data_IF_931840177383
#
_entry.id   IF_931840177383
#
_cell.length_a   1.000
_cell.length_b   1.000
_cell.length_c   1.000
_cell.angle_alpha   90.00
_cell.angle_beta   90.00
_cell.angle_gamma   90.00
#
_symmetry.space_group_name_H-M   'P 1'
#
loop_
_entity.id
_entity.type
_entity.pdbx_description
1 polymer ?
#
# COMPACT_ATOMS: atom_id res chain seq x y z
N UNK A 1 8.44 5.93 -31.44
CA UNK A 1 9.44 6.27 -30.28
C UNK A 1 8.40 6.85 -29.19
N UNK A 2 7.74 8.17 -29.47
CA UNK A 2 6.63 8.59 -28.48
C UNK A 2 5.94 8.04 -28.71
N UNK A 3 4.86 6.80 -29.47
CA UNK A 3 3.89 6.32 -29.18
C UNK A 3 3.92 5.08 -28.39
N UNK A 4 5.57 4.36 -28.47
CA UNK A 4 5.90 3.44 -27.13
C UNK A 4 6.10 3.69 -26.12
N UNK A 5 6.76 5.00 -25.79
CA UNK A 5 6.57 5.38 -24.65
C UNK A 5 5.50 5.84 -24.07
N UNK A 6 3.99 6.29 -24.75
CA UNK A 6 3.16 6.32 -23.78
C UNK A 6 2.41 4.63 -23.56
N UNK A 7 2.90 3.93 -24.59
CA UNK A 7 2.03 2.31 -23.98
C UNK A 7 3.04 1.91 -23.09
N UNK A 8 3.93 1.54 -22.58
CA UNK A 8 4.96 1.27 -21.31
C UNK A 8 4.65 2.15 -20.37
N UNK A 9 4.00 3.67 -20.44
CA UNK A 9 4.08 4.43 -19.37
C UNK A 9 2.43 4.20 -18.76
N UNK A 10 1.45 3.82 -19.86
CA UNK A 10 0.09 3.31 -19.60
C UNK A 10 0.06 1.98 -19.01
N UNK A 11 0.62 1.01 -19.43
CA UNK A 11 0.52 -0.40 -18.96
C UNK A 11 1.42 -0.17 -17.17
N UNK A 12 1.92 0.52 -16.99
CA UNK A 12 2.66 0.53 -15.66
C UNK A 12 1.88 1.47 -14.64
N UNK A 13 1.18 2.34 -14.87
CA UNK A 13 0.43 2.90 -14.19
C UNK A 13 -1.12 2.34 -14.04
N UNK A 14 -1.61 1.84 -14.68
CA UNK A 14 -2.85 1.16 -14.59
C UNK A 14 -2.86 0.26 -13.80
N UNK A 15 -2.06 -0.73 -13.14
CA UNK A 15 -1.96 -1.28 -11.93
C UNK A 15 -2.55 -0.83 -10.58
N UNK A 16 -1.65 0.55 -10.57
CA UNK A 16 -1.60 1.80 -9.74
C UNK A 16 -3.18 1.97 -9.71
N UNK A 17 -4.03 2.59 -10.51
CA UNK A 17 -5.07 3.19 -10.26
C UNK A 17 -6.20 2.12 -9.71
N UNK A 18 -6.02 0.94 -10.73
CA UNK A 18 -6.68 0.01 -10.29
C UNK A 18 -6.51 -0.60 -8.91
N UNK A 19 -5.77 -0.54 -8.52
CA UNK A 19 -5.48 -0.86 -6.79
C UNK A 19 -5.76 0.43 -6.15
N UNK A 20 -5.43 1.71 -6.21
CA UNK A 20 -6.21 2.75 -5.45
C UNK A 20 -7.75 2.73 -5.46
N UNK A 21 -7.98 2.59 -6.47
CA UNK A 21 -9.77 2.52 -6.71
C UNK A 21 -10.26 1.44 -5.82
N UNK A 22 -9.88 0.18 -6.22
CA UNK A 22 -10.56 -0.76 -5.06
C UNK A 22 -10.40 -0.53 -3.64
N UNK A 23 -8.69 0.23 -3.20
CA UNK A 23 -9.06 0.48 -1.80
C UNK A 23 -9.71 1.80 -1.50
N UNK A 24 -10.07 2.38 -2.29
CA UNK A 24 -11.16 3.58 -2.30
C UNK A 24 -12.41 3.38 -1.86
N UNK A 25 -12.55 2.01 -2.75
CA UNK A 25 -13.85 1.70 -2.28
C UNK A 25 -14.33 0.95 -1.18
N UNK A 26 -13.19 0.15 -0.70
CA UNK A 26 -13.59 -0.65 0.48
C UNK A 26 -12.90 0.18 1.94
N UNK A 27 -12.37 1.26 1.58
CA UNK A 27 -12.46 2.68 2.33
C UNK A 27 -13.68 3.17 2.69
N UNK A 28 -14.35 3.76 1.55
CA UNK A 28 -15.68 4.29 1.36
C UNK A 28 -16.65 3.62 2.37
N UNK A 29 -16.60 1.99 2.22
CA UNK A 29 -17.39 0.66 2.73
C UNK A 29 -16.90 1.17 4.05
N UNK A 30 -15.77 0.85 4.50
CA UNK A 30 -15.72 0.77 5.79
C UNK A 30 -15.68 2.09 6.59
N UNK A 31 -15.76 3.16 5.96
CA UNK A 31 -15.86 4.44 7.08
C UNK A 31 -17.39 4.57 6.83
N UNK A 32 -18.73 4.44 5.56
CA UNK A 32 -19.72 4.49 5.95
C UNK A 32 -20.69 3.49 6.94
N UNK A 33 -19.92 2.36 6.64
CA UNK A 33 -20.58 1.01 7.90
C UNK A 33 -20.37 1.36 9.43
N UNK A 34 -19.66 2.72 9.68
CA UNK A 34 -19.58 3.18 11.10
C UNK A 34 -18.41 2.01 11.83
N UNK A 35 -17.99 0.89 10.77
CA UNK A 35 -17.29 -0.33 11.41
C UNK A 35 -16.04 -0.43 12.10
N UNK A 36 -14.91 1.04 10.77
CA UNK A 36 -13.66 1.34 11.56
C UNK A 36 -13.94 2.92 12.01
N UNK A 37 -14.33 3.27 13.06
CA UNK A 37 -14.51 4.01 14.04
C UNK A 37 -13.83 4.73 14.80
N UNK A 38 -12.87 3.92 15.58
CA UNK A 38 -11.29 4.09 15.99
C UNK A 38 -9.96 4.00 15.25
N UNK A 39 -9.16 5.51 15.21
CA UNK A 39 -8.39 4.88 14.89
C UNK A 39 -7.42 4.34 16.22
N UNK A 40 -6.80 3.44 15.94
CA UNK A 40 -5.77 2.40 16.80
C UNK A 40 -4.52 2.27 16.65
N UNK A 41 -3.55 3.03 17.93
CA UNK A 41 -1.97 3.18 17.72
C UNK A 41 -1.58 2.20 19.05
N UNK A 42 0.18 2.28 19.15
CA UNK A 42 0.50 2.02 20.28
C UNK A 42 0.16 2.97 21.39
N UNK A 43 0.44 4.35 21.14
CA UNK A 43 0.00 5.56 21.96
C UNK A 43 -1.29 6.02 21.13
N UNK A 44 -2.48 6.35 22.16
CA UNK A 44 -3.69 6.85 21.69
C UNK A 44 -3.16 8.10 21.04
N UNK A 45 -3.22 8.76 19.95
CA UNK A 45 -2.88 10.33 19.64
C UNK A 45 -4.40 10.84 19.77
N UNK A 46 -4.13 11.87 20.74
CA UNK A 46 -5.65 12.89 21.50
C UNK A 46 -6.76 13.10 20.69
N UNK A 47 -7.80 12.89 21.25
CA UNK A 47 -9.16 13.78 20.59
C UNK A 47 -8.75 14.99 19.76
N UNK A 48 -7.84 15.84 20.12
CA UNK A 48 -7.52 17.06 19.28
C UNK A 48 -6.68 17.01 18.20
N UNK A 49 -6.28 15.94 17.29
CA UNK A 49 -5.51 16.15 16.56
C UNK A 49 -4.14 16.68 15.99
N UNK A 50 -3.86 17.61 17.01
CA UNK A 50 -2.36 18.13 16.81
C UNK A 50 -1.24 17.54 17.83
N UNK A 51 -1.14 16.07 18.32
CA UNK A 51 0.01 15.30 18.43
C UNK A 51 1.26 14.30 17.88
N UNK A 52 1.93 15.44 16.78
CA UNK A 52 2.44 14.98 15.67
C UNK A 52 3.95 14.12 16.73
N UNK A 53 4.18 14.59 17.87
CA UNK A 53 5.08 13.97 18.63
C UNK A 53 4.73 12.72 18.97
N UNK A 54 3.50 12.40 19.04
CA UNK A 54 3.12 11.04 19.45
C UNK A 54 3.03 10.40 18.29
N UNK A 55 2.34 11.01 17.32
CA UNK A 55 2.39 10.16 16.04
C UNK A 55 3.69 9.49 15.18
N UNK A 56 5.37 10.46 15.41
CA UNK A 56 6.51 10.08 15.35
C UNK A 56 6.44 8.88 16.48
N UNK A 57 6.42 8.83 17.55
CA UNK A 57 7.06 7.60 18.12
C UNK A 57 6.02 6.84 17.52
N UNK A 58 4.70 6.62 17.25
CA UNK A 58 4.15 5.67 16.81
C UNK A 58 4.92 4.91 15.21
N UNK A 59 5.17 5.99 14.53
CA UNK A 59 5.58 5.76 13.16
C UNK A 59 7.20 5.06 13.21
N UNK A 60 7.57 5.65 14.18
CA UNK A 60 9.23 4.91 14.76
C UNK A 60 9.21 2.94 15.03
N UNK A 61 8.25 3.10 15.97
CA UNK A 61 7.82 1.89 16.19
C UNK A 61 7.51 0.76 14.88
N UNK A 62 6.63 1.10 14.59
CA UNK A 62 6.31 0.54 13.24
C UNK A 62 7.49 0.42 12.14
N UNK A 63 8.09 1.58 12.30
CA UNK A 63 9.58 1.55 11.02
C UNK A 63 10.47 0.15 11.64
N UNK A 64 10.66 0.42 13.02
CA UNK A 64 11.24 -0.77 13.73
C UNK A 64 11.58 -2.29 13.56
N UNK A 65 9.71 -2.22 14.03
CA UNK A 65 8.92 -3.47 13.48
C UNK A 65 9.22 -4.14 11.86
N UNK A 66 9.18 -3.29 11.18
CA UNK A 66 9.25 -3.46 9.71
C UNK A 66 10.66 -3.77 9.24
N UNK A 67 11.73 -2.73 9.56
CA UNK A 67 12.99 -2.93 9.58
C UNK A 67 13.68 -4.87 10.79
N UNK A 68 13.33 -4.62 11.70
CA UNK A 68 13.92 -6.05 12.12
C UNK A 68 13.13 -7.58 11.49
N UNK A 69 11.61 -7.11 10.48
CA UNK A 69 10.77 -7.83 9.68
C UNK A 69 12.07 -8.41 8.61
N UNK A 70 11.90 -7.52 8.01
CA UNK A 70 13.38 -7.38 6.54
C UNK A 70 14.85 -7.94 7.10
N UNK A 71 15.25 -7.48 8.40
CA UNK A 71 16.37 -8.63 8.72
C UNK A 71 16.33 -10.00 8.86
N UNK A 72 15.20 -10.41 9.59
CA UNK A 72 14.60 -11.63 9.78
C UNK A 72 14.79 -12.26 8.02
N UNK A 73 13.67 -11.74 7.30
CA UNK A 73 13.98 -12.55 5.93
C UNK A 73 15.58 -12.34 5.47
N UNK A 74 16.02 -11.52 5.50
CA UNK A 74 17.58 -11.36 4.93
C UNK A 74 18.31 -12.34 5.67
N UNK A 75 18.00 -12.77 7.42
CA UNK A 75 19.26 -13.70 7.85
C UNK A 75 18.52 -15.31 7.35
N UNK A 76 17.49 -15.43 6.76
CA UNK A 76 16.61 -16.72 6.60
C UNK A 76 17.45 -16.99 4.70
N UNK A 77 17.19 -15.33 4.22
CA UNK A 77 17.83 -15.64 2.43
C UNK A 77 19.67 -16.17 2.62
N UNK A 78 20.22 -15.37 3.49
CA UNK A 78 21.77 -15.62 3.66
C UNK A 78 21.99 -16.96 4.40
N UNK A 79 21.26 -17.40 5.09
CA UNK A 79 21.58 -19.20 5.30
C UNK A 79 20.79 -19.93 4.19
N UNK A 80 20.76 -19.78 2.96
CA UNK A 80 20.03 -20.40 2.21
C UNK A 80 18.52 -21.34 2.84
N UNK A 81 17.71 -20.95 3.36
CA UNK A 81 16.72 -21.43 3.86
C UNK A 81 15.21 -21.08 3.57
N UNK A 82 15.49 -21.00 1.97
CA UNK A 82 14.08 -21.02 1.27
C UNK A 82 12.95 -21.59 1.10
N UNK A 83 12.81 -22.68 1.38
CA UNK A 83 11.79 -23.08 1.65
C UNK A 83 10.99 -22.61 2.64
N UNK A 84 11.76 -22.03 3.83
CA UNK A 84 10.98 -21.53 4.97
C UNK A 84 10.51 -20.49 4.60
N UNK A 85 11.23 -19.81 4.03
CA UNK A 85 10.52 -18.56 3.61
C UNK A 85 9.42 -18.73 2.28
N UNK A 86 9.40 -19.34 1.67
CA UNK A 86 8.44 -19.70 1.03
C UNK A 86 7.09 -20.04 1.79
N UNK A 87 6.85 -21.49 2.46
CA UNK A 87 5.99 -21.18 3.76
C UNK A 87 5.36 -20.20 4.56
N UNK A 88 6.74 -19.44 5.06
CA UNK A 88 6.36 -18.54 5.63
C UNK A 88 5.40 -17.35 5.17
N UNK A 89 5.79 -17.05 4.24
CA UNK A 89 4.84 -16.08 3.09
C UNK A 89 3.50 -16.48 2.57
N UNK A 90 3.49 -17.82 1.99
CA UNK A 90 1.84 -18.60 1.62
C UNK A 90 1.20 -19.01 2.84
N UNK A 91 1.56 -19.26 4.13
CA UNK A 91 1.00 -19.09 4.93
C UNK A 91 0.23 -17.60 5.65
N UNK A 92 0.83 -16.56 5.76
CA UNK A 92 1.10 -15.21 5.97
C UNK A 92 0.12 -14.91 4.80
N UNK A 93 -0.26 -14.74 3.65
CA UNK A 93 -0.62 -14.20 2.88
C UNK A 93 -2.18 -15.06 2.79
N UNK A 94 -2.44 -16.52 3.37
CA UNK A 94 -3.98 -16.68 3.49
C UNK A 94 -4.36 -16.16 5.14
N UNK A 95 -3.71 -16.05 5.81
CA UNK A 95 -4.35 -15.41 7.04
C UNK A 95 -4.25 -14.08 6.79
N UNK A 96 -3.54 -13.20 5.91
CA UNK A 96 -3.87 -11.30 6.09
C UNK A 96 -4.69 -11.42 5.27
N UNK A 97 -4.95 -12.09 4.19
CA UNK A 97 -5.88 -12.22 2.66
C UNK A 97 -6.61 -12.52 3.63
N UNK A 98 -7.18 -13.49 4.35
CA UNK A 98 -8.51 -14.08 4.40
C UNK A 98 -8.86 -13.06 5.69
N UNK A 99 -8.02 -13.09 6.81
CA UNK A 99 -8.36 -12.22 7.77
C UNK A 99 -8.90 -10.69 7.24
N UNK A 100 -8.14 -9.45 6.38
CA UNK A 100 -8.50 -8.60 5.64
C UNK A 100 -9.96 -8.58 4.89
N UNK A 101 -10.21 -9.64 4.39
CA UNK A 101 -11.56 -10.00 3.25
C UNK A 101 -12.75 -9.82 4.41
N UNK A 102 -12.54 -10.62 5.80
CA UNK A 102 -12.98 -10.79 6.70
C UNK A 102 -13.38 -9.58 7.71
N UNK A 103 -12.86 -8.75 8.04
CA UNK A 103 -12.91 -7.26 8.39
C UNK A 103 -13.67 -6.32 7.42
N UNK A 104 -13.53 -6.33 5.93
CA UNK A 104 -14.27 -5.65 5.06
C UNK A 104 -15.91 -6.43 4.96
N UNK A 105 -15.78 -7.80 4.92
CA UNK A 105 -16.89 -8.51 4.97
C UNK A 105 -18.08 -8.08 5.73
N UNK A 106 -17.46 -7.90 7.46
CA UNK A 106 -17.90 -7.42 8.21
C UNK A 106 -18.62 -6.18 8.19
N UNK A 107 -17.76 -5.31 7.71
CA UNK A 107 -18.12 -3.81 7.39
C UNK A 107 -19.42 -3.57 6.66
N UNK A 108 -19.58 -4.70 5.57
CA UNK A 108 -21.06 -4.89 4.64
C UNK A 108 -22.11 -5.47 5.67
N UNK A 109 -21.87 -6.13 6.22
CA UNK A 109 -23.19 -6.80 6.98
C UNK A 109 -23.50 -5.91 8.34
N UNK A 110 -22.79 -5.24 8.61
CA UNK A 110 -22.70 -3.73 9.78
C UNK A 110 -23.36 -2.53 9.32
N UNK A 111 -22.86 -2.22 7.90
CA UNK A 111 -23.97 -1.39 7.19
C UNK A 111 -25.70 -1.60 7.05
N UNK A 112 -25.45 -3.18 6.50
CA UNK A 112 -27.18 -3.62 6.60
C UNK A 112 -27.56 -4.31 7.92
N UNK A 113 -27.17 -3.93 9.12
CA UNK A 113 -27.29 -3.98 10.68
C UNK A 113 -28.07 -5.78 10.65
N UNK A 114 -27.02 -6.28 10.02
CA UNK A 114 -26.92 -8.16 10.31
C UNK A 114 -26.47 -8.55 10.96
N UNK A 115 -26.71 -8.96 12.38
CA UNK A 115 -25.86 -9.01 13.59
C UNK A 115 -26.26 -10.33 13.71
N UNK A 116 -27.03 -11.36 12.88
CA UNK A 116 -27.14 -13.08 12.73
C UNK A 116 -25.95 -13.49 12.72
N UNK A 117 -25.62 -14.56 14.08
CA UNK A 117 -23.85 -15.54 13.68
C UNK A 117 -23.68 -16.25 12.33
N UNK A 118 -25.57 -16.61 12.07
CA UNK A 118 -25.02 -17.65 10.91
C UNK A 118 -24.45 -16.71 9.59
N UNK A 119 -24.77 -15.13 9.64
CA UNK A 119 -24.38 -14.73 8.37
C UNK A 119 -22.38 -13.98 9.02
N UNK A 120 -21.99 -14.61 10.04
CA UNK A 120 -20.90 -14.11 10.43
C UNK A 120 -19.88 -15.42 9.93
N UNK A 121 -20.62 -16.28 10.07
CA UNK A 121 -19.95 -18.24 10.39
C UNK A 121 -19.59 -17.99 8.33
N UNK A 122 -20.69 -17.50 8.12
CA UNK A 122 -20.72 -17.85 6.22
C UNK A 122 -19.63 -17.12 5.86
N UNK A 123 -19.63 -15.30 6.36
CA UNK A 123 -18.63 -14.08 5.57
C UNK A 123 -17.44 -14.67 5.89
N UNK A 124 -16.85 -15.74 7.39
CA UNK A 124 -15.75 -15.84 7.82
C UNK A 124 -15.15 -17.29 6.74
N UNK A 125 -15.91 -17.91 6.42
CA UNK A 125 -15.82 -19.08 5.54
C UNK A 125 -15.04 -18.25 4.03
N UNK A 126 -16.21 -17.78 3.42
CA UNK A 126 -16.05 -17.11 2.09
C UNK A 126 -14.65 -16.12 2.46
N UNK A 127 -14.60 -15.31 3.43
CA UNK A 127 -13.45 -15.03 3.11
C UNK A 127 -11.93 -15.36 3.00
N UNK A 128 -12.04 -16.67 3.94
CA UNK A 128 -10.89 -17.34 4.09
C UNK A 128 -10.99 -18.33 2.21
N UNK A 129 -11.54 -18.43 1.67
CA UNK A 129 -11.85 -19.29 0.81
C UNK A 129 -11.18 -18.43 -0.27
N UNK A 130 -11.65 -16.85 -0.44
CA UNK A 130 -11.15 -16.12 -0.98
C UNK A 130 -9.54 -16.04 -0.85
N UNK A 131 -9.24 -15.27 0.62
CA UNK A 131 -7.81 -15.42 0.69
C UNK A 131 -6.86 -16.86 0.51
N UNK A 132 -7.16 -17.94 0.28
CA UNK A 132 -6.43 -19.05 -0.36
C UNK A 132 -6.86 -18.86 -1.77
N UNK A 133 -7.59 -18.44 -2.66
CA UNK A 133 -8.00 -18.61 -4.02
C UNK A 133 -6.47 -17.53 -4.40
N UNK A 134 -6.58 -15.96 -3.96
CA UNK A 134 -5.61 -15.03 -3.83
C UNK A 134 -4.25 -15.77 -3.77
N UNK A 135 -3.71 -16.35 -2.70
CA UNK A 135 -2.57 -16.37 -2.37
C UNK A 135 -2.13 -18.04 -3.55
N UNK A 136 -3.06 -18.62 -4.12
CA UNK A 136 -2.93 -19.81 -4.99
C UNK A 136 -2.21 -18.50 -6.39
N UNK A 137 -3.30 -17.89 -6.44
CA UNK A 137 -2.87 -16.77 -7.53
C UNK A 137 -1.52 -16.17 -7.57
N UNK A 138 -0.78 -16.04 -6.69
CA UNK A 138 0.38 -15.60 -6.33
C UNK A 138 1.69 -16.56 -6.22
N UNK A 139 1.11 -17.32 -5.66
CA UNK A 139 2.33 -18.56 -5.30
C UNK A 139 2.23 -19.41 -6.19
N UNK A 140 0.98 -19.97 -6.66
CA UNK A 140 1.22 -21.35 -7.61
C UNK A 140 2.11 -21.38 -8.32
N UNK A 141 2.67 -21.74 -8.94
CA UNK A 141 3.78 -21.82 -9.85
C UNK A 141 3.32 -21.84 -11.46
N UNK A 142 2.18 -22.59 -11.55
CA UNK A 142 1.28 -22.96 -13.13
C UNK A 142 0.28 -21.79 -13.13
N UNK A 143 -0.18 -20.87 -12.07
CA UNK A 143 -0.87 -19.54 -11.98
C UNK A 143 0.12 -18.29 -12.63
N UNK A 144 0.77 -18.49 -11.64
CA UNK A 144 2.48 -17.28 -11.31
C UNK A 144 2.63 -17.43 -12.83
N UNK A 145 3.04 -18.42 -13.62
CA UNK A 145 3.49 -18.21 -14.70
C UNK A 145 2.77 -17.43 -15.82
N UNK A 146 1.32 -16.65 -15.48
CA UNK A 146 0.59 -15.59 -15.78
C UNK A 146 1.19 -14.38 -15.43
N UNK A 147 1.56 -13.43 -16.01
CA UNK A 147 1.80 -12.39 -15.05
C UNK A 147 0.38 -11.99 -14.66
N UNK A 148 -0.32 -11.47 -15.43
CA UNK A 148 -1.44 -11.32 -15.68
C UNK A 148 -2.52 -11.63 -14.06
N UNK A 149 -1.84 -12.77 -14.06
CA UNK A 149 -3.01 -13.28 -12.52
C UNK A 149 -2.62 -13.12 -11.57
N UNK A 150 -0.78 -13.26 -11.42
CA UNK A 150 0.05 -13.09 -10.34
C UNK A 150 -0.69 -10.99 -10.03
N UNK A 151 -0.05 -10.29 -10.74
CA UNK A 151 -0.28 -9.51 -10.80
C UNK A 151 -1.47 -9.07 -10.16
N UNK A 152 -2.72 -9.27 -10.72
CA UNK A 152 -3.59 -9.27 -10.18
C UNK A 152 -4.27 -9.45 -8.99
N UNK A 153 -3.41 -10.49 -8.44
CA UNK A 153 -3.30 -11.06 -6.78
C UNK A 153 -2.56 -9.95 -6.04
N UNK A 154 -1.29 -9.68 -6.57
CA UNK A 154 -0.55 -8.78 -5.56
C UNK A 154 -1.35 -7.39 -5.56
N UNK A 155 -2.36 -6.86 -6.50
CA UNK A 155 -2.95 -5.56 -6.47
C UNK A 155 -4.57 -5.71 -5.66
N UNK A 156 -4.86 -6.53 -5.35
CA UNK A 156 -5.79 -6.77 -4.46
C UNK A 156 -5.35 -6.75 -3.14
N UNK A 157 -4.41 -7.61 -2.98
CA UNK A 157 -3.73 -7.48 -1.63
C UNK A 157 -3.34 -6.31 -1.30
N UNK A 158 -2.44 -5.43 -2.03
CA UNK A 158 -2.25 -3.98 -2.14
C UNK A 158 -2.80 -3.51 -1.68
N UNK A 159 -4.46 -3.45 -2.00
CA UNK A 159 -5.74 -2.16 -1.78
C UNK A 159 -5.99 -2.67 -0.66
N UNK A 160 -6.20 -4.37 -0.33
CA UNK A 160 -6.85 -4.75 1.14
C UNK A 160 -5.95 -3.90 2.53
N UNK A 161 -4.69 -4.47 2.07
CA UNK A 161 -3.74 -3.82 2.94
C UNK A 161 -3.89 -2.31 2.92
N UNK A 162 -3.67 -1.71 2.14
CA UNK A 162 -3.69 -0.15 1.64
C UNK A 162 -4.92 0.69 3.00
N UNK A 163 -5.97 -0.66 2.34
CA UNK A 163 -7.19 0.60 3.03
C UNK A 163 -7.45 0.28 4.04
N UNK A 164 -7.08 -0.97 4.74
CA UNK A 164 -6.54 -1.25 6.27
C UNK A 164 -5.73 -0.39 6.80
N UNK A 165 -4.69 -0.06 6.43
CA UNK A 165 -3.50 0.71 7.41
C UNK A 165 -4.16 2.34 6.61
N UNK A 166 -4.39 2.41 5.97
CA UNK A 166 -5.27 4.02 5.96
C UNK A 166 -6.45 4.14 7.01
N UNK A 167 -7.25 3.26 7.34
CA UNK A 167 -8.31 3.47 8.02
C UNK A 167 -7.80 3.08 9.31
N UNK A 168 -7.07 2.53 9.88
CA UNK A 168 -6.53 1.61 11.14
C UNK A 168 -6.00 3.00 11.87
N UNK A 169 -4.84 3.49 10.95
CA UNK A 169 -3.70 4.10 11.78
C UNK A 169 -4.15 5.47 11.78
N UNK A 170 -3.92 5.94 13.16
CA UNK A 170 -4.10 7.72 13.38
C UNK A 170 -3.47 8.54 12.77
N UNK A 171 -4.13 9.75 12.01
CA UNK A 171 -3.51 10.44 10.89
C UNK A 171 -2.18 11.11 11.00
N UNK A 172 -1.41 11.12 11.82
CA UNK A 172 0.00 11.88 11.89
C UNK A 172 0.99 10.25 11.87
N UNK A 173 0.25 9.53 12.43
CA UNK A 173 1.17 8.19 12.81
C UNK A 173 1.46 7.25 11.13
N UNK A 174 0.54 7.94 10.44
CA UNK A 174 -0.10 7.36 9.06
C UNK A 174 1.33 8.29 8.05
N UNK A 175 0.93 9.65 8.15
CA UNK A 175 1.87 10.04 6.98
C UNK A 175 3.09 9.95 7.58
N UNK A 176 3.26 10.00 8.85
CA UNK A 176 5.35 10.07 9.22
C UNK A 176 5.40 8.68 8.78
N UNK A 177 4.72 7.35 8.69
CA UNK A 177 5.17 6.12 8.77
C UNK A 177 5.53 5.98 7.04
N UNK A 178 4.63 6.64 6.65
CA UNK A 178 4.52 7.01 4.95
C UNK A 178 5.73 7.76 4.59
N UNK A 179 6.26 8.82 5.15
CA UNK A 179 7.49 9.93 4.87
C UNK A 179 8.62 9.04 5.17
N UNK A 180 8.74 8.39 6.77
CA UNK A 180 9.57 7.56 7.35
C UNK A 180 10.54 6.36 6.18
N UNK A 181 9.33 5.76 6.02
CA UNK A 181 9.45 4.60 4.86
C UNK A 181 9.89 5.36 3.52
N UNK A 182 9.63 6.17 3.02
CA UNK A 182 9.88 6.48 1.72
C UNK A 182 11.76 7.19 2.16
N UNK A 183 11.66 7.81 3.06
CA UNK A 183 13.22 8.18 3.63
C UNK A 183 14.35 6.64 3.34
N UNK A 184 13.47 5.50 4.10
CA UNK A 184 14.22 4.01 3.97
C UNK A 184 14.08 3.62 2.92
N UNK A 185 13.18 3.78 1.41
CA UNK A 185 13.68 3.29 0.04
C UNK A 185 14.72 3.80 -0.50
N UNK A 186 15.18 5.20 0.11
CA UNK A 186 16.12 6.49 -0.66
C UNK A 186 17.64 5.70 -0.17
N UNK A 187 17.40 5.31 1.31
CA UNK A 187 18.43 4.87 1.58
C UNK A 187 18.67 3.34 1.30
N UNK A 188 18.07 2.74 1.40
CA UNK A 188 17.88 0.95 0.64
C UNK A 188 18.45 1.06 -0.75
N UNK A 189 18.08 1.96 -1.59
CA UNK A 189 17.90 1.64 -3.27
C UNK A 189 19.86 2.17 -3.31
N UNK A 190 20.33 3.20 -2.50
CA UNK A 190 21.40 4.30 -2.64
C UNK A 190 22.43 3.42 -2.17
N UNK A 191 22.24 3.39 -1.00
CA UNK A 191 23.41 2.93 -0.21
C UNK A 191 23.26 1.23 0.80
N UNK A 192 22.01 0.76 0.54
CA UNK A 192 21.23 -0.83 1.18
C UNK A 192 22.21 -1.97 0.21
N UNK A 193 21.72 -3.14 0.78
CA UNK A 193 21.81 -4.58 0.46
C UNK A 193 21.68 -5.01 -0.98
N UNK A 194 20.66 -3.73 -1.27
CA UNK A 194 20.13 -4.34 -3.17
C UNK A 194 20.92 -3.84 -4.07
N UNK A 195 21.66 -2.52 -4.12
CA UNK A 195 23.32 -2.35 -4.22
C UNK A 195 24.15 -3.37 -4.55
N UNK A 196 24.57 -3.87 -3.26
CA UNK A 196 25.38 -5.41 -3.36
C UNK A 196 24.86 -6.21 -4.04
N UNK A 197 24.00 -6.74 -3.75
CA UNK A 197 23.09 -7.82 -4.65
C UNK A 197 22.99 -7.86 -6.11
N UNK A 198 22.53 -6.73 -6.38
CA UNK A 198 23.10 -6.49 -8.28
C UNK A 198 24.45 -6.40 -8.75
N UNK A 199 25.51 -5.84 -8.05
CA UNK A 199 27.03 -5.65 -8.07
C UNK A 199 27.52 -7.09 -8.02
N UNK A 200 27.10 -8.17 -7.33
CA UNK A 200 27.53 -9.35 -7.08
C UNK A 200 26.54 -10.46 -8.52
N UNK A 201 25.43 -10.09 -8.92
CA UNK A 201 24.84 -10.87 -9.90
C UNK A 201 25.54 -10.10 -11.33
N UNK A 202 25.71 -9.05 -11.28
CA UNK A 202 25.95 -8.61 -12.64
C UNK A 202 27.40 -8.35 -13.22
N UNK A 203 28.37 -9.28 -12.24
CA UNK A 203 29.67 -10.18 -12.22
C UNK A 203 29.49 -11.41 -13.01
N UNK A 204 28.39 -12.20 -12.78
CA UNK A 204 28.81 -13.71 -13.02
C UNK A 204 27.41 -13.88 -13.79
N UNK A 205 26.82 -13.22 -14.56
CA UNK A 205 25.65 -13.56 -15.78
C UNK A 205 25.10 -12.57 -16.52
N UNK A 206 25.68 -12.27 -18.04
CA UNK A 206 24.83 -11.91 -18.74
C UNK A 206 23.57 -12.23 -18.87
N UNK A 207 23.26 -13.46 -19.03
CA UNK A 207 21.83 -13.93 -19.49
C UNK A 207 21.04 -13.83 -18.22
N UNK A 208 21.48 -13.32 -16.79
CA UNK A 208 21.02 -13.19 -15.72
C UNK A 208 19.82 -11.90 -15.77
N UNK A 209 20.90 -10.87 -16.62
CA UNK A 209 20.36 -9.74 -16.75
C UNK A 209 19.01 -9.35 -17.57
N UNK A 210 19.10 -10.17 -18.57
CA UNK A 210 18.78 -10.27 -19.73
C UNK A 210 16.23 -10.96 -19.32
N UNK A 211 16.74 -12.03 -18.79
CA UNK A 211 15.62 -12.46 -17.75
C UNK A 211 15.21 -11.44 -16.51
N UNK A 212 15.74 -11.34 -16.28
CA UNK A 212 16.00 -10.37 -14.95
C UNK A 212 15.13 -8.98 -15.59
N UNK A 213 15.32 -8.99 -16.88
CA UNK A 213 14.85 -7.18 -17.34
C UNK A 213 13.51 -7.48 -17.25
N UNK A 214 12.97 -8.70 -18.21
CA UNK A 214 12.00 -9.42 -18.87
C UNK A 214 10.82 -9.25 -17.57
N UNK A 215 11.52 -10.02 -16.02
CA UNK A 215 10.77 -10.54 -14.90
C UNK A 215 10.64 -9.08 -13.67
N UNK A 216 11.55 -8.22 -14.53
CA UNK A 216 11.59 -7.24 -13.17
C UNK A 216 10.30 -6.26 -13.85
N UNK A 217 10.30 -6.00 -15.43
CA UNK A 217 9.32 -5.24 -16.20
C UNK A 217 8.19 -5.30 -16.41
N UNK A 218 7.41 -6.21 -15.43
CA UNK A 218 6.38 -6.77 -15.07
C UNK A 218 5.58 -7.65 -13.92
N UNK A 219 6.46 -7.84 -12.82
CA UNK A 219 6.17 -7.86 -11.48
C UNK A 219 6.24 -6.41 -10.54
N UNK A 220 5.20 -6.32 -9.80
CA UNK A 220 4.77 -5.02 -9.51
C UNK A 220 5.03 -5.26 -7.81
N UNK A 221 5.76 -4.19 -7.60
CA UNK A 221 5.75 -4.00 -6.13
C UNK A 221 4.49 -3.63 -5.29
N UNK A 222 4.50 -5.06 -4.56
CA UNK A 222 3.46 -4.85 -3.16
C UNK A 222 3.52 -3.81 -2.71
N UNK A 223 4.99 -3.34 -1.68
CA UNK A 223 4.96 -2.67 -0.36
C UNK A 223 4.55 -0.97 -1.50
N UNK A 224 4.85 -0.78 -2.84
CA UNK A 224 4.51 0.67 -3.13
C UNK A 224 2.65 0.45 -3.67
N UNK A 225 2.23 -0.39 -3.95
CA UNK A 225 0.87 -0.48 -4.33
C UNK A 225 0.11 -0.24 -2.75
N UNK A 226 0.78 -1.15 -1.65
CA UNK A 226 0.35 -0.66 -0.32
C UNK A 226 -0.11 0.61 0.26
N UNK A 227 1.28 1.19 -0.43
CA UNK A 227 1.65 2.29 0.51
C UNK A 227 0.91 3.87 -0.29
N UNK A 228 0.57 3.94 -1.58
CA UNK A 228 0.04 4.26 -2.26
C UNK A 228 -1.48 4.24 -2.00
N UNK A 229 -1.97 2.97 -1.68
CA UNK A 229 -3.00 3.10 -1.59
C UNK A 229 -3.75 3.54 -0.23
N UNK A 230 -2.72 3.33 0.54
CA UNK A 230 -3.07 4.02 2.26
C UNK A 230 -2.91 5.48 2.39
N UNK A 231 -2.19 5.56 1.70
CA UNK A 231 -2.64 7.42 1.67
C UNK A 231 -3.65 7.49 1.02
N UNK A 232 -4.19 7.36 0.30
CA UNK A 232 -4.92 7.42 -0.60
C UNK A 232 -6.42 7.50 0.41
N UNK A 233 -6.57 6.21 1.56
CA UNK A 233 -7.35 5.87 1.66
C UNK A 233 -6.93 6.67 3.24
N UNK A 234 -6.12 6.88 3.53
CA UNK A 234 -5.93 8.02 5.11
C UNK A 234 -6.31 9.62 5.03
N UNK A 235 -6.28 10.06 3.56
CA UNK A 235 -7.01 11.29 3.01
C UNK A 235 -7.79 11.22 3.12
N UNK A 236 -9.09 10.37 2.80
CA UNK A 236 -10.06 10.08 2.51
C UNK A 236 -10.93 10.11 3.76
N UNK A 237 -10.39 9.57 5.05
CA UNK A 237 -10.72 9.36 5.97
C UNK A 237 -11.17 10.74 6.63
N UNK A 238 -9.81 12.00 6.62
CA UNK A 238 -10.08 13.05 7.14
C UNK A 238 -10.79 13.67 6.66
N UNK A 239 -10.93 13.76 4.87
CA UNK A 239 -12.48 13.78 4.40
C UNK A 239 -13.76 14.34 5.39
N UNK A 240 -13.46 12.90 6.05
CA UNK A 240 -14.75 12.76 6.69
C UNK A 240 -14.69 12.79 7.89
N UNK A 241 -13.73 13.74 8.48
CA UNK A 241 -13.93 14.27 9.54
C UNK A 241 -15.45 15.15 10.08
N UNK A 242 -16.41 14.56 10.75
CA UNK A 242 -17.70 15.81 11.20
C UNK A 242 -17.27 17.06 11.44
N UNK A 243 -16.17 17.53 12.16
CA UNK A 243 -16.45 19.10 12.02
C UNK A 243 -15.86 19.33 10.72
N UNK A 244 -15.05 19.21 9.85
CA UNK A 244 -14.43 19.37 8.62
C UNK A 244 -15.99 19.53 7.73
N UNK A 245 -16.59 18.24 7.63
CA UNK A 245 -17.89 18.78 6.67
C UNK A 245 -18.21 19.91 6.74
N UNK A 246 -19.09 19.78 8.54
CA UNK A 246 -19.80 20.54 8.89
C UNK A 246 -19.82 22.10 8.10
N UNK A 247 -18.25 22.56 7.79
CA UNK A 247 -17.73 23.97 7.67
C UNK A 247 -17.81 24.06 6.32
N UNK A 248 -17.27 23.20 5.39
CA UNK A 248 -16.59 23.16 3.96
C UNK A 248 -17.85 21.87 3.55
N UNK A 249 -18.85 21.57 3.98
CA UNK A 249 -19.90 20.15 3.27
C UNK A 249 -19.29 19.35 2.34
N UNK A 250 -19.84 18.26 1.70
CA UNK A 250 -19.50 17.67 0.71
C UNK A 250 -18.39 17.61 0.20
N UNK A 251 -17.55 18.75 -0.74
CA UNK A 251 -16.62 18.84 -1.15
C UNK A 251 -15.51 18.93 -0.61
N UNK A 252 -15.34 19.03 0.76
CA UNK A 252 -14.37 18.74 1.74
C UNK A 252 -14.07 17.23 2.08
N UNK A 253 -14.97 16.26 1.81
CA UNK A 253 -14.60 14.90 1.44
C UNK A 253 -13.99 14.38 0.61
N UNK A 254 -14.27 14.74 -0.47
CA UNK A 254 -13.58 14.39 -1.80
C UNK A 254 -12.34 15.09 -2.57
N UNK A 255 -12.43 16.17 -2.13
CA UNK A 255 -11.21 17.03 -2.83
C UNK A 255 -9.92 16.82 -2.14
N UNK A 256 -10.10 16.80 -0.91
CA UNK A 256 -8.22 16.73 -0.19
C UNK A 256 -7.82 15.27 -0.85
N UNK A 257 -8.65 14.43 -1.34
CA UNK A 257 -8.38 12.76 -1.61
C UNK A 257 -8.14 13.03 -3.23
N UNK A 258 -8.95 13.59 -4.42
CA UNK A 258 -8.86 13.58 -5.30
C UNK A 258 -6.61 13.78 -5.76
N UNK A 259 -6.88 15.13 -4.70
CA UNK A 259 -5.74 15.83 -5.08
C UNK A 259 -4.37 15.45 -4.88
N UNK A 260 -4.83 14.09 -3.57
CA UNK A 260 -3.49 13.53 -3.10
C UNK A 260 -3.47 12.39 -4.45
N UNK A 261 -4.70 11.93 -4.87
CA UNK A 261 -4.23 10.79 -6.04
C UNK A 261 -3.53 11.50 -7.08
N UNK A 262 -3.84 12.63 -7.48
CA UNK A 262 -2.98 13.38 -8.56
C UNK A 262 -1.60 13.59 -8.27
N UNK A 263 -1.39 13.79 -7.56
CA UNK A 263 0.00 14.08 -6.43
C UNK A 263 0.79 12.50 -6.59
N UNK A 264 0.37 11.56 -6.34
CA UNK A 264 0.82 10.09 -6.50
C UNK A 264 0.91 9.84 -7.72
N UNK A 265 0.04 10.21 -8.87
CA UNK A 265 -0.02 9.44 -10.19
C UNK A 265 1.06 10.79 -10.80
N UNK A 266 0.77 11.62 -10.53
CA UNK A 266 2.66 12.29 -11.02
C UNK A 266 3.68 12.53 -11.07
N UNK A 267 3.77 11.78 -9.51
CA UNK A 267 4.70 11.51 -9.10
C UNK A 267 5.51 10.12 -9.21
N UNK A 268 4.57 9.21 -9.45
CA UNK A 268 4.83 8.33 -10.41
C UNK A 268 5.61 8.24 -12.04
N UNK A 269 4.62 9.43 -12.31
CA UNK A 269 4.94 9.51 -13.92
C UNK A 269 6.43 10.18 -13.95
N UNK A 270 6.47 11.05 -12.89
CA UNK A 270 7.88 11.53 -12.96
C UNK A 270 9.21 10.90 -12.48
N UNK A 271 8.84 9.86 -11.79
CA UNK A 271 9.75 8.45 -11.49
C UNK A 271 10.43 7.64 -12.53
N UNK A 272 9.02 7.48 -13.29
CA UNK A 272 8.69 6.31 -14.22
C UNK A 272 10.16 7.37 -15.81
N UNK A 273 9.90 8.94 -15.63
CA UNK A 273 10.62 9.26 -16.51
C UNK A 273 12.01 9.50 -16.43
N UNK A 274 12.14 9.91 -14.52
CA UNK A 274 13.56 10.12 -14.00
C UNK A 274 14.16 8.30 -14.07
N UNK A 275 13.70 7.51 -14.47
CA UNK A 275 14.15 5.91 -14.38
C UNK A 275 14.59 5.78 -15.75
N UNK A 276 14.13 6.09 -16.59
CA UNK A 276 14.94 5.89 -18.06
C UNK A 276 15.85 7.19 -18.41
N UNK A 277 16.46 7.54 -17.35
CA UNK A 277 17.71 7.99 -17.53
C UNK A 277 18.56 7.83 -16.13
N UNK A 278 18.24 6.58 -15.25
CA UNK A 278 19.20 6.05 -14.43
C UNK A 278 18.75 4.71 -14.05
N UNK A 279 19.64 4.14 -13.83
CA UNK A 279 19.48 2.56 -13.61
C UNK A 279 18.95 2.35 -12.55
N UNK A 280 18.60 2.98 -11.21
CA UNK A 280 18.01 2.64 -10.10
C UNK A 280 17.50 4.05 -9.82
N UNK A 281 16.11 3.57 -9.48
CA UNK A 281 15.55 4.88 -8.14
C UNK A 281 14.54 4.18 -7.64
N UNK A 282 14.50 4.88 -5.80
CA UNK A 282 13.36 5.14 -5.22
C UNK A 282 12.02 5.00 -5.92
N UNK A 283 11.05 3.85 -5.62
CA UNK A 283 9.64 4.29 -6.41
C UNK A 283 9.00 5.40 -5.27
N UNK A 284 8.83 5.00 -3.81
CA UNK A 284 8.30 5.77 -3.09
C UNK A 284 7.88 7.21 -3.17
N UNK A 285 9.53 7.68 -2.90
CA UNK A 285 9.43 8.84 -2.26
C UNK A 285 8.54 10.39 -2.77
N UNK A 286 8.97 10.22 -4.39
CA UNK A 286 8.69 11.28 -5.11
C UNK A 286 6.89 11.38 -5.23
N UNK A 287 6.32 10.29 -5.33
CA UNK A 287 4.83 9.84 -5.38
C UNK A 287 3.88 10.42 -3.87
N UNK A 288 4.72 9.87 -2.73
CA UNK A 288 4.09 9.89 -1.33
C UNK A 288 3.97 11.29 -1.04
N UNK A 289 5.69 11.82 -1.17
CA UNK A 289 5.74 13.83 -0.98
C UNK A 289 4.92 14.53 -1.67
N UNK A 290 4.68 14.04 -3.37
CA UNK A 290 3.88 14.83 -3.66
C UNK A 290 2.66 14.82 -3.25
N UNK A 291 2.45 13.28 -3.24
CA UNK A 291 0.84 13.56 -2.35
C UNK A 291 0.34 13.86 -1.19
N UNK A 292 1.33 13.93 -0.34
CA UNK A 292 1.21 14.73 1.06
C UNK A 292 1.05 16.04 0.83
N UNK A 293 2.26 16.21 0.25
CA UNK A 293 2.58 18.00 -0.43
C UNK A 293 1.25 18.26 -0.79
N UNK A 294 0.66 18.23 -1.91
CA UNK A 294 -0.64 18.48 -2.44
C UNK A 294 -1.99 18.62 -1.38
N UNK A 295 -1.83 17.58 -0.84
CA UNK A 295 -3.08 17.08 0.13
C UNK A 295 -2.55 18.38 0.85
N UNK A 296 -1.49 19.03 1.75
CA UNK A 296 -1.67 19.62 2.62
C UNK A 296 -1.63 21.12 1.68
N UNK A 297 -1.69 21.07 1.30
CA UNK A 297 -1.84 23.01 0.46
C UNK A 297 -3.28 22.95 0.53
N UNK A 298 -4.22 22.08 -0.18
CA UNK A 298 -5.58 21.85 -0.10
C UNK A 298 -5.98 21.83 1.15
N UNK A 299 -5.45 21.52 2.42
CA UNK A 299 -5.88 21.32 4.08
C UNK A 299 -6.16 22.92 4.05
N UNK A 300 -4.52 23.81 4.20
CA UNK A 300 -4.12 25.10 3.72
C UNK A 300 -5.12 26.11 3.39
N UNK A 301 -5.82 25.88 2.19
CA UNK A 301 -6.57 26.57 1.45
C UNK A 301 -7.92 26.51 2.16
N UNK A 302 -8.47 25.19 2.86
CA UNK A 302 -9.33 25.36 3.69
C UNK A 302 -9.17 25.99 4.99
N UNK A 303 -8.18 26.05 5.49
CA UNK A 303 -7.55 27.32 6.65
C UNK A 303 -7.30 28.29 6.58
N UNK A 304 -7.24 28.90 5.49
CA UNK A 304 -7.43 30.34 5.44
C UNK A 304 -8.62 31.02 4.63
N UNK A 305 -9.52 30.43 3.99
CA UNK A 305 -10.68 30.43 3.55
C UNK A 305 -11.92 30.42 4.87
#
# INVERSE_FOLDING_TARGET
MASEITVKTKKRLLPLIITISIALGLSFLGIISGFFTFSTAFIPEGQGGFDPLIGLFNALILIVIAIFGAFMIYLLLKYKKENIIRYFFFVSFIIIGGFMLFLFGISILYMFYVFDIVYYIIMTILSFSIGILLTFMIFYKKLSNNILIKNTGLMIFGALIGAFLGLVLPTWTSFLLLIGLSIYDVFAVFKGPIKKILELEEKNNQNFLEIRNEIRNYEIGLGDLTFYSMLVCATLKIGFDTQFIRIWGPIAIFLPCLVSIIGILLGALITFKLLEKKEMLPGLPISILLGIGLFGLVLLVFWVI
#
